data_IF_821021055486
#
_entry.id   IF_821021055486
#
_cell.length_a   1.000
_cell.length_b   1.000
_cell.length_c   1.000
_cell.angle_alpha   90.00
_cell.angle_beta   90.00
_cell.angle_gamma   90.00
#
_symmetry.space_group_name_H-M   'P 1'
#
loop_
_entity.id
_entity.type
_entity.pdbx_description
1 polymer ?
#
# COMPACT_ATOMS: atom_id res chain seq x y z
N UNK A 1 -0.44 26.13 -15.34
CA UNK A 1 1.34 25.47 -14.76
C UNK A 1 0.68 24.11 -14.19
N UNK A 2 1.88 22.95 -14.60
CA UNK A 2 1.45 21.89 -14.15
C UNK A 2 2.12 21.60 -12.82
N UNK A 3 1.54 20.64 -12.23
CA UNK A 3 1.97 20.18 -10.73
C UNK A 3 3.15 19.46 -10.70
N UNK A 4 3.82 18.77 -9.57
CA UNK A 4 4.91 18.49 -9.78
C UNK A 4 4.23 16.60 -9.24
N UNK A 5 5.03 15.54 -10.07
CA UNK A 5 4.45 14.29 -9.86
C UNK A 5 5.93 13.49 -9.62
N UNK A 6 5.93 13.55 -8.14
CA UNK A 6 6.92 12.33 -7.54
C UNK A 6 7.12 11.01 -8.15
N UNK A 7 5.65 10.26 -8.02
CA UNK A 7 5.72 8.94 -8.81
C UNK A 7 6.27 8.76 -10.53
N UNK A 8 6.89 8.12 -10.62
CA UNK A 8 7.99 7.73 -12.25
C UNK A 8 9.09 8.55 -12.19
N UNK A 9 9.40 9.90 -11.31
CA UNK A 9 9.90 10.24 -11.80
C UNK A 9 11.25 10.22 -12.16
N UNK A 10 11.89 10.81 -12.96
CA UNK A 10 13.04 10.45 -13.79
C UNK A 10 13.60 8.65 -13.51
N UNK A 11 12.48 8.14 -13.40
CA UNK A 11 12.78 6.55 -13.75
C UNK A 11 13.05 5.75 -15.15
N UNK A 12 12.96 6.40 -16.08
CA UNK A 12 13.49 6.09 -16.88
C UNK A 12 12.22 5.28 -17.73
N UNK A 13 12.93 4.59 -19.27
CA UNK A 13 12.23 4.15 -19.78
C UNK A 13 12.07 2.48 -19.44
N UNK A 14 12.60 1.93 -18.55
CA UNK A 14 12.67 0.39 -17.76
C UNK A 14 11.07 0.49 -17.03
N UNK A 15 11.12 1.55 -16.55
CA UNK A 15 10.42 1.78 -15.29
C UNK A 15 8.63 2.24 -16.46
N UNK A 16 8.61 2.10 -17.29
CA UNK A 16 7.54 2.54 -18.42
C UNK A 16 7.13 2.00 -18.81
N UNK A 17 8.15 0.87 -19.57
CA UNK A 17 7.76 -0.56 -20.46
C UNK A 17 7.82 -1.57 -19.99
N UNK A 18 8.76 -2.32 -19.05
CA UNK A 18 8.62 -3.65 -18.52
C UNK A 18 7.90 -3.50 -17.22
N UNK A 19 7.37 -4.89 -16.85
CA UNK A 19 6.54 -5.30 -15.87
C UNK A 19 7.34 -4.83 -14.31
N UNK A 20 6.21 -4.75 -13.62
CA UNK A 20 6.89 -4.30 -12.41
C UNK A 20 7.99 -5.24 -11.70
N UNK A 21 7.58 -6.54 -12.12
CA UNK A 21 8.81 -8.03 -11.70
C UNK A 21 9.75 -7.40 -12.74
N UNK A 22 10.09 -7.17 -13.56
CA UNK A 22 11.11 -6.82 -14.68
C UNK A 22 11.90 -5.64 -14.05
N UNK A 23 11.48 -4.65 -13.31
CA UNK A 23 12.07 -3.41 -12.90
C UNK A 23 12.18 -4.00 -11.90
N UNK A 24 11.59 -4.31 -10.70
CA UNK A 24 12.16 -4.68 -9.11
C UNK A 24 13.31 -5.60 -9.39
N UNK A 25 13.38 -6.48 -10.39
CA UNK A 25 14.70 -7.77 -10.46
C UNK A 25 15.88 -6.90 -10.76
N UNK A 26 15.83 -6.37 -12.43
CA UNK A 26 16.61 -5.33 -12.77
C UNK A 26 17.09 -4.42 -11.60
N UNK A 27 16.70 -3.82 -10.82
CA UNK A 27 16.71 -3.18 -9.59
C UNK A 27 17.46 -3.57 -8.71
N UNK A 28 17.28 -4.55 -8.23
CA UNK A 28 17.60 -5.63 -7.02
C UNK A 28 18.59 -5.99 -7.75
N UNK A 29 19.18 -6.86 -8.83
CA UNK A 29 20.63 -6.92 -9.32
C UNK A 29 21.63 -6.22 -9.15
N UNK A 30 21.14 -4.67 -9.90
CA UNK A 30 21.89 -3.71 -9.66
C UNK A 30 22.14 -3.04 -7.95
N UNK A 31 21.44 -3.39 -7.63
CA UNK A 31 21.51 -2.68 -5.88
C UNK A 31 21.25 -1.79 -5.78
N UNK A 32 20.04 -0.98 -6.48
CA UNK A 32 19.75 0.00 -6.77
C UNK A 32 17.90 0.25 -5.71
N UNK A 33 17.95 0.93 -5.47
CA UNK A 33 16.10 0.70 -4.72
C UNK A 33 15.30 0.70 -5.49
N UNK A 34 14.29 -0.06 -5.31
CA UNK A 34 13.31 -0.38 -5.89
C UNK A 34 11.99 0.25 -6.27
N UNK A 35 12.05 1.56 -5.07
CA UNK A 35 10.89 2.45 -5.24
C UNK A 35 10.75 3.08 -6.80
N UNK A 36 9.06 2.30 -6.84
CA UNK A 36 7.91 3.28 -5.81
C UNK A 36 7.79 1.99 -5.71
N UNK A 37 7.93 0.57 -5.98
CA UNK A 37 7.16 -0.56 -5.48
C UNK A 37 8.36 -0.99 -4.05
N UNK A 38 7.80 -2.69 -3.92
CA UNK A 38 8.47 -2.72 -2.63
C UNK A 38 7.62 -4.81 -2.71
N UNK A 39 8.66 -5.31 -2.24
CA UNK A 39 8.51 -6.92 -1.79
C UNK A 39 8.73 -7.38 -0.39
N UNK A 40 8.08 -6.88 0.76
CA UNK A 40 7.91 -7.39 1.26
C UNK A 40 6.59 -7.42 1.87
N UNK A 41 6.25 -8.37 3.08
CA UNK A 41 5.32 -8.65 3.31
C UNK A 41 4.56 -7.61 4.64
N UNK A 42 5.46 -7.57 5.22
CA UNK A 42 5.40 -6.93 7.10
C UNK A 42 5.19 -5.19 6.22
N UNK A 43 4.03 -5.48 7.20
CA UNK A 43 2.86 -3.89 7.06
C UNK A 43 3.36 -2.87 8.26
N UNK A 44 4.41 -4.18 9.42
CA UNK A 44 4.91 -2.79 10.11
C UNK A 44 6.13 -1.99 10.14
N UNK A 45 6.69 -2.66 8.72
CA UNK A 45 7.78 -1.85 8.66
C UNK A 45 7.11 -0.26 7.11
N UNK A 46 7.91 0.67 7.89
CA UNK A 46 7.69 1.60 7.55
C UNK A 46 8.58 3.01 6.68
N UNK A 47 8.23 3.21 5.74
CA UNK A 47 8.87 4.50 4.88
C UNK A 47 8.48 5.55 4.53
N UNK A 48 9.06 6.44 5.05
CA UNK A 48 8.80 8.01 4.43
C UNK A 48 8.23 7.96 3.26
N UNK A 49 6.89 8.46 2.36
CA UNK A 49 6.88 9.22 1.22
C UNK A 49 8.19 9.82 0.55
N UNK A 50 8.42 10.06 -0.71
CA UNK A 50 9.91 11.06 -1.06
C UNK A 50 9.55 12.62 -0.71
N UNK A 51 8.42 12.89 -0.86
CA UNK A 51 7.93 14.28 -0.79
C UNK A 51 7.83 14.14 0.98
N UNK A 52 8.20 13.48 1.89
CA UNK A 52 8.20 13.53 3.03
C UNK A 52 6.87 14.04 4.14
N UNK A 53 5.71 13.91 3.16
CA UNK A 53 3.80 14.27 3.20
C UNK A 53 3.17 13.17 3.91
N UNK A 54 4.04 11.69 3.96
CA UNK A 54 3.33 10.77 4.53
C UNK A 54 4.28 9.77 4.71
N UNK A 55 3.50 8.95 5.59
CA UNK A 55 4.19 7.26 5.39
C UNK A 55 3.27 6.50 5.06
N UNK A 56 4.32 5.05 3.93
CA UNK A 56 4.24 4.30 3.36
C UNK A 56 4.79 2.87 3.70
N UNK A 57 3.59 2.28 3.39
CA UNK A 57 3.64 0.95 3.62
C UNK A 57 3.69 0.18 2.39
N UNK A 58 4.14 -1.31 2.40
CA UNK A 58 4.26 -2.03 1.13
C UNK A 58 2.57 -2.77 0.87
N UNK A 59 2.02 -2.05 -0.22
CA UNK A 59 0.73 -3.37 -0.54
C UNK A 59 1.36 -4.27 -1.05
N UNK A 60 1.23 -5.08 -0.30
CA UNK A 60 1.73 -6.97 -0.94
C UNK A 60 1.08 -7.47 0.33
N UNK A 61 -0.38 -8.13 -0.64
CA UNK A 61 -1.18 -8.94 0.09
C UNK A 61 -1.42 -10.36 -0.62
N UNK A 62 -2.11 -11.04 0.37
CA UNK A 62 -2.63 -12.42 -0.12
C UNK A 62 -3.50 -12.34 -0.27
N UNK A 63 -4.07 -12.81 -1.81
CA UNK A 63 -5.14 -12.93 -2.64
C UNK A 63 -6.01 -13.99 -2.30
N UNK A 64 -7.15 -14.10 -2.31
CA UNK A 64 -8.29 -15.28 -1.88
C UNK A 64 -7.98 -16.24 -3.05
N UNK A 65 -7.60 -15.42 -4.34
CA UNK A 65 -7.57 -16.74 -5.83
C UNK A 65 -6.29 -16.26 -5.88
N UNK A 66 -5.71 -17.31 -6.93
CA UNK A 66 -4.66 -17.20 -7.68
C UNK A 66 -4.90 -16.25 -8.37
N UNK A 67 -3.52 -14.98 -8.44
CA UNK A 67 -3.73 -13.83 -9.99
C UNK A 67 -3.18 -14.65 -10.99
N UNK A 68 -3.92 -14.12 -12.11
CA UNK A 68 -3.75 -14.62 -13.92
C UNK A 68 -2.02 -14.59 -13.93
N UNK A 69 -1.50 -15.15 -14.52
CA UNK A 69 0.17 -15.54 -14.97
C UNK A 69 0.35 -13.63 -15.18
N UNK A 70 -0.11 -12.95 -16.06
CA UNK A 70 0.32 -11.46 -16.25
C UNK A 70 -0.06 -10.45 -15.19
N UNK A 71 -0.31 -11.37 -13.85
CA UNK A 71 -0.26 -10.22 -12.57
C UNK A 71 0.26 -10.92 -11.59
N UNK A 72 1.03 -11.92 -11.73
CA UNK A 72 1.89 -12.52 -11.16
C UNK A 72 3.55 -11.93 -11.35
N UNK A 73 3.58 -11.33 -10.16
CA UNK A 73 4.87 -9.97 -10.39
C UNK A 73 6.04 -10.57 -9.49
N UNK A 74 5.82 -11.63 -8.93
CA UNK A 74 7.03 -12.55 -8.43
C UNK A 74 7.80 -13.56 -8.43
N UNK A 75 8.81 -14.04 -8.98
CA UNK A 75 9.47 -15.45 -8.45
C UNK A 75 9.65 -15.72 -7.12
N UNK A 76 9.79 -15.25 -6.13
CA UNK A 76 9.96 -15.37 -5.24
C UNK A 76 9.69 -14.32 -3.93
N UNK A 77 8.96 -14.49 -2.64
CA UNK A 77 9.13 -13.37 -1.37
C UNK A 77 9.45 -14.22 -0.13
N UNK A 78 10.15 -13.01 0.05
CA UNK A 78 10.61 -13.68 1.70
C UNK A 78 9.66 -14.13 2.80
N UNK A 79 9.58 -15.16 3.55
CA UNK A 79 8.95 -15.90 4.35
C UNK A 79 7.05 -16.30 3.55
N UNK A 80 7.38 -16.61 2.24
CA UNK A 80 6.30 -17.62 1.74
C UNK A 80 6.49 -18.52 1.07
N UNK A 81 6.18 -19.95 1.29
CA UNK A 81 6.37 -21.03 0.33
C UNK A 81 6.13 -20.86 -1.36
N UNK A 82 6.72 -21.31 -1.99
CA UNK A 82 6.74 -21.06 -3.86
C UNK A 82 5.72 -21.41 -4.21
N UNK A 83 4.81 -22.42 -3.64
CA UNK A 83 3.36 -22.95 -3.68
C UNK A 83 2.23 -21.58 -3.56
N UNK A 84 2.35 -20.64 -2.93
CA UNK A 84 1.60 -19.95 -2.38
C UNK A 84 1.94 -18.40 -2.81
N UNK A 85 3.44 -18.17 -4.06
CA UNK A 85 4.01 -16.80 -4.27
C UNK A 85 2.47 -16.74 -5.48
N UNK A 86 2.25 -17.31 -6.35
CA UNK A 86 0.91 -16.83 -7.32
C UNK A 86 -0.26 -16.11 -6.58
N UNK A 87 -0.22 -16.21 -5.58
CA UNK A 87 -1.41 -15.58 -4.86
C UNK A 87 -1.55 -13.76 -3.84
N UNK A 88 0.28 -13.94 -4.43
CA UNK A 88 0.75 -12.83 -3.35
C UNK A 88 0.68 -11.59 -4.58
N UNK A 89 -0.06 -10.31 -3.94
CA UNK A 89 0.59 -8.94 -5.33
C UNK A 89 0.16 -7.64 -4.56
N UNK A 90 -0.41 -6.92 -5.31
CA UNK A 90 -0.89 -5.47 -4.64
C UNK A 90 -2.15 -5.64 -4.59
N UNK A 91 -2.77 -4.92 -3.74
CA UNK A 91 -4.53 -4.97 -3.73
C UNK A 91 -4.94 -4.24 -5.12
N UNK A 92 -4.49 -3.24 -5.82
CA UNK A 92 -5.28 -2.80 -6.61
C UNK A 92 -5.13 -3.31 -8.27
N UNK A 93 -6.49 -3.37 -9.01
CA UNK A 93 -6.35 -3.97 -10.35
C UNK A 93 -6.05 -2.91 -11.26
N UNK A 94 -5.87 -1.27 -10.98
CA UNK A 94 -5.16 -0.41 -11.82
C UNK A 94 -4.14 -0.06 -11.91
N UNK A 95 -3.72 -0.48 -10.65
CA UNK A 95 -2.12 -1.17 -10.77
C UNK A 95 -0.81 -2.20 -10.89
N UNK A 96 -1.89 -3.10 -11.86
CA UNK A 96 -2.13 -4.50 -12.19
C UNK A 96 -1.21 -5.45 -11.01
N UNK A 97 -1.95 -5.28 -9.98
CA UNK A 97 -1.52 -5.93 -8.97
C UNK A 97 0.21 -5.48 -8.47
N UNK A 98 0.58 -4.34 -9.12
CA UNK A 98 1.85 -4.51 -8.74
C UNK A 98 2.20 -3.74 -7.44
N UNK A 99 2.87 -4.36 -6.73
CA UNK A 99 2.93 -3.87 -5.02
C UNK A 99 3.91 -2.66 -4.96
N UNK A 100 2.93 -1.90 -4.58
CA UNK A 100 3.38 -0.49 -4.40
C UNK A 100 3.63 0.27 -2.98
N UNK A 101 4.51 1.38 -2.62
CA UNK A 101 4.55 1.61 -1.32
C UNK A 101 3.46 2.65 -0.74
N UNK A 102 2.67 2.26 -0.41
CA UNK A 102 1.03 3.24 -0.40
C UNK A 102 0.91 3.92 0.80
N UNK A 103 0.63 5.25 0.35
CA UNK A 103 0.73 6.38 1.60
C UNK A 103 -0.35 5.48 2.45
N UNK A 104 -0.18 5.47 4.08
CA UNK A 104 -1.07 5.16 4.66
C UNK A 104 -1.67 6.83 5.22
N UNK A 105 -2.91 6.87 4.51
CA UNK A 105 -3.82 7.64 5.15
C UNK A 105 -4.30 7.75 6.29
N UNK A 106 -3.85 7.72 7.57
CA UNK A 106 -4.04 8.27 8.81
C UNK A 106 -3.88 9.97 8.49
N UNK A 107 -4.50 10.56 8.13
CA UNK A 107 -5.27 12.16 8.22
C UNK A 107 -3.99 13.07 8.89
N UNK A 108 -2.78 12.89 7.73
CA UNK A 108 -1.58 13.62 8.13
C UNK A 108 -1.47 14.12 7.08
N UNK A 109 -2.50 15.25 7.06
CA UNK A 109 -2.37 16.75 6.65
C UNK A 109 -1.39 17.41 8.26
N UNK A 110 -0.28 17.88 8.03
CA UNK A 110 -0.08 18.61 9.29
C UNK A 110 -0.06 19.40 8.94
N UNK A 111 -1.09 20.49 8.32
CA UNK A 111 -0.67 22.07 8.32
C UNK A 111 -1.83 22.08 9.26
N UNK A 112 -2.49 21.68 10.01
CA UNK A 112 -3.03 22.54 11.90
C UNK A 112 -2.79 21.02 12.45
N UNK A 113 -1.75 21.25 12.91
CA UNK A 113 -1.67 20.22 14.89
C UNK A 113 -2.70 20.58 15.55
N UNK A 114 -3.77 19.65 15.59
CA UNK A 114 -4.29 19.66 17.01
C UNK A 114 -3.71 18.45 17.30
N UNK A 115 -2.66 18.26 18.20
CA UNK A 115 -1.63 17.30 19.07
C UNK A 115 -3.15 16.62 19.81
N UNK A 116 -3.51 15.67 19.34
CA UNK A 116 -4.54 14.41 20.31
C UNK A 116 -3.24 13.83 20.66
N UNK A 117 -2.71 14.38 21.76
CA UNK A 117 -2.33 13.63 23.34
C UNK A 117 -3.48 12.59 24.20
N UNK A 118 -3.05 11.10 23.84
CA UNK A 118 -3.45 10.36 24.49
C UNK A 118 -4.76 9.17 23.40
N UNK A 119 -4.53 9.10 22.08
CA UNK A 119 -4.50 8.00 21.17
C UNK A 119 -4.05 6.79 21.76
N UNK A 120 -4.52 6.29 22.72
CA UNK A 120 -4.18 4.71 23.05
C UNK A 120 -4.57 3.87 22.15
N UNK A 121 -3.72 3.42 20.92
CA UNK A 121 -3.55 2.27 20.25
C UNK A 121 -4.24 1.23 20.75
N UNK A 122 -5.17 0.60 21.43
CA UNK A 122 -5.31 -0.86 21.59
C UNK A 122 -5.91 -1.88 20.56
N UNK A 123 -5.16 -2.16 20.15
CA UNK A 123 -4.83 -4.09 19.20
C UNK A 123 -5.98 -4.55 19.69
N UNK A 124 -7.58 -4.52 18.84
CA UNK A 124 -8.46 -5.47 19.68
C UNK A 124 -8.39 -6.66 18.83
N UNK A 125 -7.49 -7.61 19.10
CA UNK A 125 -7.61 -9.10 18.57
C UNK A 125 -7.55 -9.67 16.93
N UNK A 126 -7.15 -9.48 16.22
CA UNK A 126 -6.38 -10.53 15.31
C UNK A 126 -7.44 -10.37 13.95
N UNK A 127 -7.90 -9.22 13.39
CA UNK A 127 -8.71 -9.16 11.85
C UNK A 127 -7.87 -7.98 11.64
N UNK A 128 -7.52 -8.48 10.21
CA UNK A 128 -6.59 -7.34 8.83
C UNK A 128 -7.97 -6.40 9.16
N UNK A 129 -7.48 -5.21 8.83
CA UNK A 129 -7.81 -3.76 8.96
C UNK A 129 -9.02 -4.00 7.87
N UNK A 130 -9.95 -4.10 7.78
CA UNK A 130 -11.32 -4.16 6.66
C UNK A 130 -11.45 -2.32 6.68
N UNK A 131 -11.26 -1.93 5.09
CA UNK A 131 -11.37 -0.33 5.50
C UNK A 131 -12.96 0.36 5.36
N UNK A 132 -13.35 0.36 7.06
CA UNK A 132 -15.05 0.64 7.32
C UNK A 132 -15.12 2.52 6.74
N UNK A 133 -15.77 2.50 5.61
CA UNK A 133 -16.13 3.76 5.36
C UNK A 133 -17.35 3.95 6.13
N UNK A 134 -16.97 5.81 6.52
CA UNK A 134 -18.32 6.08 7.61
C UNK A 134 -19.01 6.27 7.21
N UNK A 135 -19.91 5.44 8.10
CA UNK A 135 -21.76 5.44 7.90
C UNK A 135 -22.05 6.68 7.93
N UNK A 136 -22.71 7.39 7.19
CA UNK A 136 -23.34 8.67 7.77
C UNK A 136 -24.56 8.30 8.50
N UNK A 137 -24.03 9.17 9.68
CA UNK A 137 -25.03 9.85 10.93
C UNK A 137 -26.36 10.29 9.84
N UNK A 138 -27.40 9.57 10.40
CA UNK A 138 -28.77 9.36 9.63
C UNK A 138 -29.11 10.45 11.21
N UNK A 139 -29.47 11.91 10.43
CA UNK A 139 -30.78 12.55 11.36
C UNK A 139 -31.86 12.13 11.02
N UNK A 140 -32.37 11.43 11.67
CA UNK A 140 -33.89 11.39 11.93
C UNK A 140 -34.68 10.53 12.95
N UNK A 141 -35.93 11.41 13.58
CA UNK A 141 -36.87 10.48 14.25
C UNK A 141 -37.09 10.34 15.75
N UNK A 142 -37.46 11.42 16.40
CA UNK A 142 -38.34 11.18 17.37
C UNK A 142 -38.73 9.79 17.84
N UNK A 143 -38.99 9.78 19.49
CA UNK A 143 -40.23 9.52 20.00
C UNK A 143 -39.64 8.61 21.57
N UNK A 144 -39.82 9.13 22.62
CA UNK A 144 -41.24 8.99 23.96
C UNK A 144 -40.93 7.55 24.62
N UNK A 145 -41.29 7.61 26.02
CA UNK A 145 -41.80 6.75 26.74
C UNK A 145 -41.07 6.06 27.16
N UNK A 146 -40.95 5.93 28.90
CA UNK A 146 -42.03 6.15 29.52
C UNK A 146 -41.27 6.33 31.31
#
# INVERSE_FOLDING_TARGET
>A
MAEHLAWGFHLGCEFAKESCMQYIEARRAARRPISPFCDYIDHSKQTCSLERLSINVCDLNKHSKKLPQKYQNFASIDGVPPSDVDFYGGSYVWSDHCPSLMPMIATCTWRNMVEIRGASFTLVGGQSPQLGYPRRHNTSGLAVTR
#
